data_IF_713849091956
#
_entry.id   IF_713849091956
#
_cell.length_a   1.000
_cell.length_b   1.000
_cell.length_c   1.000
_cell.angle_alpha   90.00
_cell.angle_beta   90.00
_cell.angle_gamma   90.00
#
_symmetry.space_group_name_H-M   'P 1'
#
loop_
_entity.id
_entity.type
_entity.pdbx_description
1 polymer ?
#
# COMPACT_ATOMS: atom_id res chain seq x y z
N UNK A 1 -24.84 5.83 9.03
CA UNK A 1 -24.13 6.92 7.99
C UNK A 1 -22.57 6.75 8.15
N UNK A 2 -22.00 5.91 7.19
CA UNK A 2 -20.75 5.93 7.03
C UNK A 2 -20.37 6.88 7.01
N UNK A 3 -18.76 7.53 7.92
CA UNK A 3 -18.12 8.64 8.34
C UNK A 3 -17.04 8.10 7.35
N UNK A 4 -16.65 8.66 6.19
CA UNK A 4 -15.19 8.54 5.55
C UNK A 4 -14.68 9.58 5.92
N UNK A 5 -14.39 9.12 6.95
CA UNK A 5 -12.55 9.79 6.95
C UNK A 5 -11.25 10.00 6.00
N UNK A 6 -11.39 11.20 5.37
CA UNK A 6 -10.55 11.29 4.49
C UNK A 6 -9.18 11.36 4.76
N UNK A 7 -8.17 9.91 5.03
CA UNK A 7 -6.98 9.95 5.75
C UNK A 7 -6.76 11.12 5.27
N UNK A 8 -5.43 11.71 5.54
CA UNK A 8 -4.75 12.57 5.23
C UNK A 8 -3.42 11.97 4.55
N UNK A 9 -2.49 12.81 4.13
CA UNK A 9 -1.23 12.20 4.31
C UNK A 9 -0.45 11.96 5.37
N UNK A 10 0.33 10.55 5.39
CA UNK A 10 1.05 9.85 6.16
C UNK A 10 1.72 10.44 6.86
N UNK A 11 1.94 10.76 8.33
CA UNK A 11 3.17 10.96 8.68
C UNK A 11 4.09 10.38 9.50
N UNK A 12 5.28 10.46 9.14
CA UNK A 12 6.59 9.28 9.88
C UNK A 12 5.66 8.95 11.05
N UNK A 13 5.62 9.77 12.21
CA UNK A 13 5.09 9.46 13.42
C UNK A 13 3.63 8.14 13.59
N UNK A 14 2.64 8.49 12.74
CA UNK A 14 1.46 7.69 12.14
C UNK A 14 2.05 6.27 11.56
N UNK A 15 3.38 6.46 10.65
CA UNK A 15 3.44 5.28 10.18
C UNK A 15 4.45 4.38 11.54
N UNK A 16 5.69 4.79 11.95
CA UNK A 16 6.15 4.36 13.58
C UNK A 16 5.04 3.35 14.05
N UNK A 17 4.28 4.45 14.61
CA UNK A 17 2.82 3.47 15.41
C UNK A 17 2.00 2.43 14.69
N UNK A 18 2.11 2.42 13.56
CA UNK A 18 1.45 1.50 12.68
C UNK A 18 2.42 0.53 12.66
N UNK A 19 3.93 0.63 12.43
CA UNK A 19 4.77 -0.54 12.39
C UNK A 19 4.63 -1.35 14.00
N UNK A 20 4.78 0.07 15.17
CA UNK A 20 4.74 -0.92 16.16
C UNK A 20 3.75 -1.75 16.67
N UNK A 21 2.43 -0.84 16.22
CA UNK A 21 1.03 -1.70 16.07
C UNK A 21 1.10 -3.45 15.51
N UNK A 22 1.55 -3.16 14.05
CA UNK A 22 1.88 -4.68 13.58
C UNK A 22 2.75 -5.78 14.06
N UNK A 23 3.63 -5.39 14.90
CA UNK A 23 4.54 -6.02 15.18
C UNK A 23 3.77 -6.47 16.92
N UNK A 24 3.08 -5.86 17.64
CA UNK A 24 2.49 -6.57 18.77
C UNK A 24 1.58 -6.79 18.40
N UNK A 25 0.65 -6.76 17.67
CA UNK A 25 -1.16 -7.57 17.16
C UNK A 25 -1.17 -8.29 15.99
N UNK A 26 -0.07 -7.81 14.93
CA UNK A 26 0.17 -9.03 13.80
C UNK A 26 -0.85 -8.24 12.74
N UNK A 27 -0.62 -8.75 11.68
CA UNK A 27 -1.65 -7.96 10.38
C UNK A 27 -2.77 -8.93 10.15
N UNK A 28 -3.39 -9.52 10.85
CA UNK A 28 -5.21 -9.84 10.79
C UNK A 28 -6.11 -8.76 12.24
N UNK A 29 -5.55 -8.36 12.90
CA UNK A 29 -5.72 -7.33 13.69
C UNK A 29 -6.28 -5.54 13.30
N UNK A 30 -6.47 -5.36 12.06
CA UNK A 30 -6.16 -3.79 11.14
C UNK A 30 -7.29 -2.94 12.33
N UNK A 31 -8.51 -3.30 12.77
CA UNK A 31 -9.67 -2.57 13.49
C UNK A 31 -9.05 -2.13 15.00
N UNK A 32 -8.20 -2.88 15.20
CA UNK A 32 -7.09 -2.46 16.44
C UNK A 32 -6.08 -1.78 16.07
N UNK A 33 -5.60 -2.12 14.94
CA UNK A 33 -4.49 -0.95 14.80
C UNK A 33 -4.93 0.58 14.37
N UNK A 34 -5.90 0.04 13.56
CA UNK A 34 -6.44 1.67 13.41
C UNK A 34 -7.38 2.41 14.62
N UNK A 35 -7.61 1.94 15.82
CA UNK A 35 -7.74 2.80 16.63
C UNK A 35 -6.62 3.47 17.98
N UNK A 36 -5.74 3.28 17.58
CA UNK A 36 -4.17 3.59 17.82
C UNK A 36 -4.22 4.93 16.95
N UNK A 37 -4.38 5.25 15.92
CA UNK A 37 -4.26 6.14 14.63
C UNK A 37 -5.15 7.18 14.61
N UNK A 38 -5.40 8.41 14.88
CA UNK A 38 -6.14 9.14 14.70
C UNK A 38 -6.47 9.43 13.20
N UNK A 39 -7.97 8.82 13.11
CA UNK A 39 -7.91 9.75 11.76
C UNK A 39 -8.00 8.93 10.39
N UNK A 40 -7.50 7.61 10.54
CA UNK A 40 -7.24 6.69 10.16
C UNK A 40 -7.79 5.18 10.15
N UNK A 41 -8.36 4.79 9.13
CA UNK A 41 -9.58 3.81 8.97
C UNK A 41 -8.77 2.01 8.82
N UNK A 42 -9.06 0.81 9.39
CA UNK A 42 -8.43 -0.15 8.95
C UNK A 42 -7.98 -0.60 7.85
N UNK A 43 -9.01 0.26 6.87
CA UNK A 43 -8.48 -0.35 5.29
C UNK A 43 -7.39 0.38 4.60
N UNK A 44 -7.42 1.96 4.75
CA UNK A 44 -5.48 2.79 5.03
C UNK A 44 -4.72 2.49 5.52
N UNK A 45 -4.77 2.05 7.17
CA UNK A 45 -3.90 1.25 7.43
C UNK A 45 -3.12 -0.14 7.03
N UNK A 46 -4.32 -1.05 6.67
CA UNK A 46 -3.81 -2.18 5.41
C UNK A 46 -3.02 -2.12 4.07
N UNK A 47 -3.38 -0.68 3.46
CA UNK A 47 -3.32 -0.73 2.00
C UNK A 47 -1.85 0.05 2.73
N UNK A 48 -1.65 1.15 3.41
CA UNK A 48 -0.31 2.10 4.05
C UNK A 48 1.28 0.68 4.22
N UNK A 49 0.16 -0.62 4.87
CA UNK A 49 1.66 -1.40 5.28
C UNK A 49 1.85 -2.46 3.96
N UNK A 50 1.42 -2.51 2.88
CA UNK A 50 1.69 -3.36 1.70
C UNK A 50 2.04 -2.81 1.10
N UNK A 51 1.63 -1.71 1.07
CA UNK A 51 2.48 -0.70 -0.08
C UNK A 51 3.51 -0.39 0.14
N UNK A 52 3.95 0.07 1.93
CA UNK A 52 5.02 1.11 1.65
C UNK A 52 5.58 0.88 3.00
N UNK A 53 5.21 -0.21 3.72
CA UNK A 53 5.72 -0.14 5.49
C UNK A 53 6.26 -1.74 5.55
N UNK A 54 5.96 -2.76 4.68
CA UNK A 54 5.81 -4.12 4.97
C UNK A 54 7.71 -4.32 4.31
N UNK A 55 8.54 -5.00 4.90
CA UNK A 55 9.72 -5.34 4.67
C UNK A 55 9.66 -5.73 3.68
N UNK A 56 9.09 -6.77 3.26
CA UNK A 56 9.07 -7.58 2.14
C UNK A 56 9.06 -6.35 0.61
N UNK A 57 8.67 -5.37 0.40
CA UNK A 57 8.48 -4.22 -0.48
C UNK A 57 10.10 -4.37 -0.47
N UNK A 58 10.73 -4.55 -1.50
CA UNK A 58 12.24 -4.59 -2.81
C UNK A 58 11.66 -2.75 -2.78
N UNK A 59 12.45 -2.02 -1.96
CA UNK A 59 12.66 -0.52 -2.04
C UNK A 59 14.04 -0.37 -3.12
N UNK A 60 14.68 -1.61 -4.05
CA UNK A 60 15.86 -1.47 -4.93
C UNK A 60 14.93 -0.72 -6.25
N UNK A 61 16.71 -0.42 -6.63
CA UNK A 61 16.30 -0.22 -7.97
C UNK A 61 15.72 -1.11 -8.75
N UNK A 62 14.73 -0.65 -9.77
CA UNK A 62 14.44 -1.23 -10.93
C UNK A 62 15.75 -2.54 -11.38
N UNK A 63 15.68 -3.40 -11.80
CA UNK A 63 16.91 -4.08 -12.36
C UNK A 63 16.13 -4.13 -13.98
N UNK A 64 17.08 -4.28 -14.71
CA UNK A 64 17.12 -4.20 -16.08
C UNK A 64 16.53 -5.12 -16.69
N UNK A 65 16.47 -6.20 -16.02
CA UNK A 65 15.30 -7.52 -16.35
C UNK A 65 14.06 -7.56 -16.10
N UNK A 66 13.43 -6.29 -15.14
CA UNK A 66 12.09 -6.27 -14.73
C UNK A 66 11.99 -5.71 -15.66
N UNK A 67 12.25 -3.98 -16.69
CA UNK A 67 12.20 -3.05 -17.60
C UNK A 67 11.90 -4.20 -18.80
N UNK A 68 12.76 -5.28 -19.09
CA UNK A 68 12.81 -6.04 -20.16
C UNK A 68 11.60 -6.84 -20.71
N UNK A 69 11.12 -6.80 -19.22
CA UNK A 69 9.35 -7.65 -19.03
C UNK A 69 8.22 -6.59 -19.32
N UNK A 70 8.29 -5.63 -19.06
CA UNK A 70 7.30 -4.69 -19.27
C UNK A 70 7.29 -4.41 -20.61
N UNK A 71 8.23 -3.86 -21.37
CA UNK A 71 8.03 -3.91 -22.77
C UNK A 71 7.17 -4.26 -24.00
N UNK A 72 6.80 -5.93 -23.85
CA UNK A 72 5.99 -6.32 -24.44
C UNK A 72 4.87 -5.92 -23.67
N UNK A 73 4.22 -5.54 -22.53
CA UNK A 73 2.70 -5.76 -22.03
C UNK A 73 1.70 -4.37 -22.61
N UNK A 74 3.08 -3.04 -22.39
CA UNK A 74 2.38 -1.92 -22.52
C UNK A 74 2.24 -1.87 -24.16
N UNK A 75 2.93 -2.75 -25.46
CA UNK A 75 2.57 -2.51 -26.72
C UNK A 75 1.64 -3.60 -26.65
N UNK A 76 1.33 -4.78 -26.45
CA UNK A 76 -0.03 -5.46 -26.61
C UNK A 76 -0.98 -4.88 -26.19
N UNK A 77 -1.27 -4.29 -24.52
CA UNK A 77 -2.53 -3.66 -24.79
C UNK A 77 -2.87 -2.52 -25.55
N UNK A 78 -1.85 -1.87 -26.30
CA UNK A 78 -2.19 -0.96 -26.95
C UNK A 78 -2.96 -1.80 -28.72
N UNK A 79 -2.73 -2.78 -28.64
CA UNK A 79 -3.22 -3.38 -30.22
C UNK A 79 -4.28 -3.95 -30.06
N UNK A 80 -4.97 -4.13 -28.68
CA UNK A 80 -6.13 -4.47 -28.53
C UNK A 80 -7.13 -3.10 -28.69
N UNK A 81 -7.22 -2.46 -27.86
CA UNK A 81 -8.01 -1.35 -28.25
C UNK A 81 -8.15 -0.57 -29.52
N UNK A 82 -7.51 -0.94 -30.45
CA UNK A 82 -7.54 -0.30 -31.86
C UNK A 82 -8.38 -1.58 -32.99
N UNK A 83 -8.81 -2.47 -32.43
CA UNK A 83 -9.65 -3.34 -33.29
C UNK A 83 -11.04 -3.46 -32.65
N UNK A 84 -11.40 -2.11 -32.06
CA UNK A 84 -12.76 -2.44 -31.65
C UNK A 84 -13.00 -0.69 -32.59
#
# INVERSE_FOLDING_TARGET
MRIMIKGGVWKNTEDEILKAAVMKYGKNQWARISSLLVRKSAKQCKARWYEWLDPSIKKTEWTREEDEKLLPVSVTMMSEYFYF
#
